data_IF_375131447034
#
_entry.id   IF_375131447034
#
_cell.length_a   1.000
_cell.length_b   1.000
_cell.length_c   1.000
_cell.angle_alpha   90.00
_cell.angle_beta   90.00
_cell.angle_gamma   90.00
#
_symmetry.space_group_name_H-M   'P 1'
#
loop_
_entity.id
_entity.type
_entity.pdbx_description
1 polymer ?
#
# COMPACT_ATOMS: atom_id res chain seq x y z
N UNK A 1 21.50 58.87 5.41
CA UNK A 1 20.41 58.71 6.92
C UNK A 1 19.35 57.46 6.45
N UNK A 2 20.01 56.23 7.23
CA UNK A 2 19.54 56.10 8.59
C UNK A 2 17.78 54.82 7.99
N UNK A 3 17.66 53.77 8.27
CA UNK A 3 18.43 52.35 9.37
C UNK A 3 17.69 51.30 8.66
N UNK A 4 18.68 50.41 9.24
CA UNK A 4 18.40 49.14 9.80
C UNK A 4 17.16 48.86 10.56
N UNK A 5 16.14 47.81 9.72
CA UNK A 5 15.34 47.32 10.79
C UNK A 5 15.44 45.60 10.30
N UNK A 6 15.95 44.97 10.98
CA UNK A 6 15.91 43.72 11.73
C UNK A 6 14.91 43.71 12.07
N UNK A 7 14.12 42.35 11.68
CA UNK A 7 12.90 41.76 12.47
C UNK A 7 13.34 40.09 12.49
N UNK A 8 13.20 39.30 13.58
CA UNK A 8 14.08 38.53 13.95
C UNK A 8 12.77 37.15 13.76
N UNK A 9 13.44 36.43 13.27
CA UNK A 9 12.81 34.83 13.26
C UNK A 9 12.27 34.25 14.34
N UNK A 10 10.99 34.02 14.48
CA UNK A 10 10.55 33.22 15.54
C UNK A 10 10.39 31.43 14.87
N UNK A 11 11.33 30.87 14.89
CA UNK A 11 11.13 29.26 14.74
C UNK A 11 9.96 28.97 16.04
N UNK A 12 8.78 28.78 15.88
CA UNK A 12 8.19 27.29 16.99
C UNK A 12 8.44 26.30 16.92
N UNK A 13 9.41 26.28 17.35
CA UNK A 13 9.90 24.32 17.99
C UNK A 13 8.02 23.68 18.22
N UNK A 14 7.67 23.07 17.72
CA UNK A 14 6.54 22.21 18.28
C UNK A 14 7.55 20.95 19.03
N UNK A 15 7.08 21.02 20.14
CA UNK A 15 7.41 19.25 20.79
C UNK A 15 6.41 18.01 20.34
N UNK A 16 7.34 17.26 19.63
CA UNK A 16 7.42 15.68 19.28
C UNK A 16 6.02 15.25 19.57
N UNK A 17 5.07 14.81 19.36
CA UNK A 17 4.37 13.65 19.69
C UNK A 17 4.28 12.36 19.00
N UNK A 18 5.82 12.15 19.84
CA UNK A 18 6.31 10.85 19.44
C UNK A 18 4.82 9.46 20.18
N UNK A 19 4.02 9.48 19.33
CA UNK A 19 2.92 8.47 20.08
C UNK A 19 3.19 7.07 19.05
N UNK A 20 3.93 6.55 19.95
CA UNK A 20 4.44 5.12 19.69
C UNK A 20 3.09 4.46 19.59
N UNK A 21 2.24 4.26 18.10
CA UNK A 21 1.24 3.45 17.59
C UNK A 21 1.19 2.61 18.30
N UNK A 22 0.05 2.17 19.12
CA UNK A 22 -0.28 0.39 18.98
C UNK A 22 0.15 0.15 17.86
N UNK A 23 0.44 -1.45 18.02
CA UNK A 23 0.86 -1.97 16.87
C UNK A 23 -0.91 -1.97 15.97
N UNK A 24 -0.54 -1.66 14.88
CA UNK A 24 -1.69 -1.96 14.31
C UNK A 24 -2.12 -3.02 13.61
N UNK A 25 -3.38 -3.36 13.78
CA UNK A 25 -3.52 -5.23 13.09
C UNK A 25 -2.44 -4.86 12.04
N UNK A 26 -2.13 -6.46 12.18
CA UNK A 26 -1.32 -6.91 10.99
C UNK A 26 -2.15 -7.04 9.97
N UNK A 27 -1.86 -6.07 9.07
CA UNK A 27 -2.75 -6.07 7.71
C UNK A 27 -1.94 -6.97 6.28
N UNK A 28 -2.92 -7.17 5.78
CA UNK A 28 -2.04 -7.59 4.48
C UNK A 28 -2.36 -6.32 3.10
N UNK A 29 -1.24 -6.14 2.84
CA UNK A 29 -1.60 -4.75 1.95
C UNK A 29 -1.02 -4.88 0.22
N UNK A 30 -1.81 -4.47 -0.53
CA UNK A 30 -1.49 -4.36 -1.76
C UNK A 30 -1.58 -3.05 -2.45
N UNK A 31 -0.40 -2.51 -3.09
CA UNK A 31 0.02 -0.99 -3.79
C UNK A 31 0.20 -1.40 -5.11
N UNK A 32 -0.59 -0.05 -5.66
CA UNK A 32 -0.78 0.00 -7.53
C UNK A 32 0.63 1.11 -7.53
N UNK A 33 1.86 0.97 -7.67
CA UNK A 33 2.58 1.21 -8.42
C UNK A 33 3.28 1.92 -10.00
N UNK A 34 2.21 1.02 -10.21
CA UNK A 34 1.83 1.24 -11.38
C UNK A 34 1.61 2.27 -12.31
N UNK A 35 1.60 2.64 -13.80
CA UNK A 35 0.88 3.84 -13.77
C UNK A 35 -0.24 3.77 -14.64
N UNK A 36 -1.04 2.89 -14.23
CA UNK A 36 -2.63 2.27 -14.85
C UNK A 36 -3.71 2.33 -13.68
N UNK A 37 -4.96 2.00 -14.11
CA UNK A 37 -5.43 1.83 -13.05
C UNK A 37 -6.10 -0.16 -12.76
N UNK A 38 -6.17 -0.71 -12.23
CA UNK A 38 -6.01 -1.69 -12.19
C UNK A 38 -7.32 -2.43 -10.93
N UNK A 39 -7.87 -3.05 -11.00
CA UNK A 39 -8.79 -4.02 -10.03
C UNK A 39 -7.85 -4.86 -9.04
N UNK A 40 -7.66 -4.73 -8.35
CA UNK A 40 -7.16 -5.78 -6.81
C UNK A 40 -7.78 -6.05 -5.96
N UNK A 41 -7.57 -7.25 -5.32
CA UNK A 41 -8.06 -8.38 -4.46
C UNK A 41 -6.94 -8.73 -3.45
N UNK A 42 -7.61 -8.46 -2.02
CA UNK A 42 -6.92 -9.16 -1.12
C UNK A 42 -7.09 -10.23 -0.61
N UNK A 43 -6.82 -11.85 -0.25
CA UNK A 43 -7.33 -12.24 0.29
C UNK A 43 -6.78 -12.78 1.17
N UNK A 44 -7.72 -13.53 2.43
CA UNK A 44 -6.68 -14.23 3.93
C UNK A 44 -6.78 -15.93 2.92
N UNK A 45 -5.52 -16.85 3.53
CA UNK A 45 -5.44 -18.37 3.40
C UNK A 45 -5.99 -19.11 3.95
N UNK A 46 -5.89 -18.63 5.16
CA UNK A 46 -6.24 -19.30 6.65
C UNK A 46 -7.39 -18.94 6.91
N UNK A 47 -8.35 -18.39 6.18
CA UNK A 47 -9.77 -17.80 6.39
C UNK A 47 -10.32 -17.18 4.99
N UNK A 48 -11.90 -17.09 5.34
CA UNK A 48 -12.82 -16.76 4.14
C UNK A 48 -12.89 -15.24 3.83
N UNK A 49 -11.29 -14.19 4.58
CA UNK A 49 -12.03 -12.71 4.33
C UNK A 49 -11.59 -12.28 3.25
N UNK A 50 -12.20 -11.40 2.45
CA UNK A 50 -11.70 -10.82 1.55
C UNK A 50 -12.36 -9.14 0.90
N UNK A 51 -11.41 -8.66 0.34
CA UNK A 51 -11.89 -7.13 -0.14
C UNK A 51 -11.22 -7.06 -1.38
N UNK A 52 -11.85 -6.30 -2.46
CA UNK A 52 -11.45 -6.01 -3.86
C UNK A 52 -12.45 -5.04 -4.10
N UNK A 53 -11.30 -4.00 -4.85
CA UNK A 53 -11.71 -2.78 -5.60
C UNK A 53 -10.37 -1.99 -6.67
N UNK A 54 -11.07 -0.58 -7.30
CA UNK A 54 -9.92 -0.19 -8.89
C UNK A 54 -9.17 0.27 -7.67
N UNK A 55 -7.76 0.54 -8.16
CA UNK A 55 -7.24 1.09 -7.09
C UNK A 55 -6.48 1.99 -8.58
N UNK A 56 -5.85 2.92 -8.33
CA UNK A 56 -5.50 4.21 -9.17
C UNK A 56 -4.01 4.13 -8.95
N UNK A 57 -2.42 4.65 -9.56
CA UNK A 57 -1.76 5.00 -9.20
C UNK A 57 -1.45 5.47 -8.11
N UNK A 58 -0.72 4.50 -6.95
CA UNK A 58 -0.55 5.02 -6.03
C UNK A 58 -1.17 5.22 -4.69
N UNK A 59 -2.27 4.31 -5.15
CA UNK A 59 -3.28 3.96 -3.95
C UNK A 59 -3.41 2.71 -3.35
N UNK A 60 -3.51 2.35 -2.32
CA UNK A 60 -3.26 0.99 -1.56
C UNK A 60 -4.33 0.31 -1.40
N UNK A 61 -4.24 -1.07 -1.17
CA UNK A 61 -5.78 -1.61 -0.10
C UNK A 61 -5.58 -2.59 0.81
N UNK A 62 -5.76 -2.41 2.05
CA UNK A 62 -5.53 -3.70 2.77
C UNK A 62 -6.74 -4.15 3.54
N UNK A 63 -6.89 -5.34 4.28
CA UNK A 63 -7.59 -5.93 4.69
C UNK A 63 -6.91 -6.59 6.07
N UNK A 64 -7.28 -5.99 7.32
CA UNK A 64 -7.22 -6.19 8.82
C UNK A 64 -7.09 -8.07 8.93
N UNK A 65 -5.89 -8.29 8.86
CA UNK A 65 -5.66 -9.60 9.00
C UNK A 65 -4.70 -10.20 9.62
N UNK A 66 -4.09 -10.68 10.57
CA UNK A 66 -2.64 -11.14 11.05
C UNK A 66 -2.23 -11.98 10.44
N UNK A 67 -2.68 -13.14 9.27
CA UNK A 67 -2.49 -14.63 8.89
C UNK A 67 -1.65 -14.22 7.54
N UNK A 68 -1.57 -15.34 7.15
CA UNK A 68 -0.97 -14.83 5.12
C UNK A 68 -2.14 -14.67 4.40
N UNK A 69 -1.63 -14.37 3.20
CA UNK A 69 -2.41 -13.99 2.25
C UNK A 69 -2.26 -14.17 0.83
N UNK A 70 -2.95 -13.73 0.05
CA UNK A 70 -2.74 -13.26 -1.59
C UNK A 70 -3.45 -12.33 -2.00
N UNK A 71 -2.76 -11.54 -2.63
CA UNK A 71 -2.80 -10.27 -3.07
C UNK A 71 -2.61 -10.62 -4.70
N UNK A 72 -4.27 -9.89 -5.35
CA UNK A 72 -4.44 -10.08 -6.87
C UNK A 72 -4.12 -8.80 -7.54
N UNK A 73 -3.92 -8.63 -8.89
CA UNK A 73 -4.05 -7.47 -9.73
C UNK A 73 -4.90 -8.09 -10.70
N UNK A 74 -5.70 -7.50 -11.39
CA UNK A 74 -6.76 -8.08 -13.13
C UNK A 74 -6.49 -6.53 -13.51
N UNK A 75 -6.75 -6.62 -15.35
CA UNK A 75 -7.49 -5.57 -15.29
C UNK A 75 -8.73 -4.51 -15.46
N UNK A 76 -9.69 -5.65 -14.81
CA UNK A 76 -11.41 -5.33 -14.57
C UNK A 76 -11.52 -5.90 -13.68
N UNK A 77 -12.66 -5.76 -12.66
CA UNK A 77 -13.53 -6.58 -11.73
C UNK A 77 -14.15 -8.13 -12.24
N UNK A 78 -14.35 -7.66 -13.93
CA UNK A 78 -14.68 -8.82 -14.70
C UNK A 78 -13.28 -9.99 -14.61
N UNK A 79 -12.47 -9.41 -15.17
CA UNK A 79 -11.48 -10.09 -15.90
C UNK A 79 -11.47 -11.56 -14.80
N UNK A 80 -11.62 -12.61 -15.83
CA UNK A 80 -11.20 -14.44 -15.42
C UNK A 80 -9.87 -14.61 -14.78
N UNK A 81 -8.60 -13.92 -15.84
CA UNK A 81 -7.21 -14.20 -15.33
C UNK A 81 -6.65 -12.76 -14.95
N UNK A 82 -5.27 -11.94 -14.31
CA UNK A 82 -4.45 -12.01 -13.78
C UNK A 82 -3.51 -12.68 -13.11
N UNK A 83 -2.82 -11.59 -12.02
CA UNK A 83 -1.73 -11.52 -11.36
C UNK A 83 -1.79 -11.83 -10.11
N UNK A 84 -1.46 -12.90 -9.24
CA UNK A 84 -1.27 -12.69 -8.42
C UNK A 84 0.48 -13.51 -7.22
N UNK A 85 0.26 -12.84 -6.19
CA UNK A 85 1.57 -12.97 -5.36
C UNK A 85 0.78 -13.19 -3.82
N UNK A 86 2.07 -14.50 -3.07
CA UNK A 86 1.41 -14.71 -1.71
C UNK A 86 2.39 -13.44 -0.95
N UNK A 87 1.61 -13.60 -0.04
CA UNK A 87 2.13 -12.10 1.29
C UNK A 87 1.84 -12.89 2.29
N UNK A 88 3.00 -12.63 3.42
CA UNK A 88 3.46 -13.18 4.63
C UNK A 88 2.17 -12.44 5.24
N UNK A 89 2.34 -13.15 6.59
CA UNK A 89 1.44 -12.49 7.68
C UNK A 89 1.76 -10.87 8.12
N UNK A 90 0.88 -9.81 7.90
CA UNK A 90 0.96 -8.33 8.02
C UNK A 90 1.91 -7.93 7.18
N UNK A 91 2.52 -8.72 5.86
CA UNK A 91 2.80 -8.26 5.06
C UNK A 91 2.21 -7.25 3.56
N UNK A 92 2.88 -6.89 2.65
CA UNK A 92 2.87 -5.73 1.53
C UNK A 92 3.02 -5.87 0.69
N UNK A 93 2.34 -5.72 -0.57
CA UNK A 93 2.94 -6.11 -1.82
C UNK A 93 2.88 -4.96 -3.22
N UNK A 94 3.65 -4.62 -3.73
CA UNK A 94 3.65 -3.87 -4.61
C UNK A 94 3.59 -3.81 -5.93
N UNK A 95 2.50 -3.44 -7.13
CA UNK A 95 2.23 -3.90 -8.22
C UNK A 95 3.24 -2.77 -8.97
N UNK A 96 4.06 -3.53 -9.65
CA UNK A 96 5.03 -2.45 -10.25
C UNK A 96 5.07 -2.04 -12.01
N UNK A 97 4.47 -3.51 -12.24
CA UNK A 97 4.08 -3.26 -14.06
C UNK A 97 2.91 -4.70 -13.97
N UNK A 98 2.04 -4.51 -14.44
CA UNK A 98 0.98 -5.29 -14.65
C UNK A 98 1.29 -6.14 -16.25
N UNK A 99 1.15 -7.38 -16.23
CA UNK A 99 1.77 -8.70 -16.83
C UNK A 99 0.70 -9.18 -17.30
N UNK A 100 -0.03 -10.00 -18.18
CA UNK A 100 -1.27 -10.87 -18.24
C UNK A 100 -0.60 -11.99 -17.98
N UNK A 101 -1.36 -13.35 -17.45
CA UNK A 101 -1.08 -14.35 -16.86
C UNK A 101 0.50 -14.46 -16.49
N UNK A 102 0.25 -14.25 -14.82
CA UNK A 102 1.58 -14.33 -14.08
C UNK A 102 2.97 -13.85 -14.51
N UNK A 103 2.77 -12.52 -15.19
CA UNK A 103 4.05 -11.72 -15.88
C UNK A 103 4.05 -10.46 -15.07
N UNK A 104 3.29 -10.22 -14.04
CA UNK A 104 3.82 -9.01 -13.15
C UNK A 104 4.96 -9.21 -12.28
N UNK A 105 5.36 -7.35 -12.51
CA UNK A 105 6.34 -7.70 -11.59
C UNK A 105 6.13 -6.64 -10.08
N UNK A 106 6.58 -7.25 -8.98
CA UNK A 106 5.99 -7.03 -7.73
C UNK A 106 7.21 -6.70 -7.12
N UNK A 107 7.48 -5.57 -6.38
CA UNK A 107 8.15 -4.94 -5.26
C UNK A 107 7.43 -5.40 -4.02
N UNK A 108 8.24 -5.83 -2.93
CA UNK A 108 7.81 -6.30 -1.42
C UNK A 108 9.05 -6.07 -0.52
N UNK A 109 8.55 -6.60 0.71
CA UNK A 109 9.75 -5.90 1.81
C UNK A 109 10.58 -7.24 2.37
N UNK A 110 11.02 -8.06 0.78
CA UNK A 110 11.99 -9.21 1.24
C UNK A 110 13.49 -8.79 0.55
N UNK A 111 14.08 -7.63 0.90
CA UNK A 111 14.99 -7.02 0.42
C UNK A 111 16.24 -7.04 1.91
#
# INVERSE_FOLDING_TARGET
MNRLGLIAALVAAAPGATGAGAPLPASLCVTNASAQRYHFTVRTIDAAARVGRDLAPGQTLCLDHGGRGVVAAFETAASLEGCSRLVPAGGSETLILFGRFDRCAWGGADD
#
